data_IF_402640632501
#
_entry.id   IF_402640632501
#
_cell.length_a   1.000
_cell.length_b   1.000
_cell.length_c   1.000
_cell.angle_alpha   90.00
_cell.angle_beta   90.00
_cell.angle_gamma   90.00
#
_symmetry.space_group_name_H-M   'P 1'
#
loop_
_entity.id
_entity.type
_entity.pdbx_description
1 polymer ?
#
# COMPACT_ATOMS: atom_id res chain seq x y z
N UNK A 1 18.20 4.28 -11.88
CA UNK A 1 17.29 5.23 -11.93
C UNK A 1 15.56 5.51 -11.57
N UNK A 2 15.02 4.50 -11.44
CA UNK A 2 13.59 4.35 -11.05
C UNK A 2 12.50 5.08 -12.20
N UNK A 3 12.30 4.47 -13.32
CA UNK A 3 11.32 5.34 -13.97
C UNK A 3 10.32 5.39 -13.18
N UNK A 4 9.68 6.58 -14.02
CA UNK A 4 7.88 6.85 -13.09
C UNK A 4 7.38 6.75 -14.46
N UNK A 5 5.90 5.94 -14.60
CA UNK A 5 4.97 6.09 -14.69
C UNK A 5 4.83 7.34 -14.99
N UNK A 6 4.28 7.59 -16.15
CA UNK A 6 3.24 8.80 -16.82
C UNK A 6 2.32 9.41 -16.14
N UNK A 7 1.80 10.43 -15.94
CA UNK A 7 0.71 10.83 -15.09
C UNK A 7 -0.58 10.38 -16.58
N UNK A 8 -1.87 10.02 -15.82
CA UNK A 8 -2.66 9.66 -16.50
C UNK A 8 -3.21 10.66 -17.30
N UNK A 9 -3.50 10.15 -18.47
CA UNK A 9 -4.53 11.11 -19.50
C UNK A 9 -5.55 11.84 -18.76
N UNK A 10 -6.00 12.96 -19.26
CA UNK A 10 -7.32 13.57 -18.49
C UNK A 10 -8.51 13.27 -19.74
N UNK A 11 -8.15 11.91 -20.10
CA UNK A 11 -9.44 11.66 -21.19
C UNK A 11 -9.78 10.51 -21.58
N UNK A 12 -9.32 9.47 -20.88
CA UNK A 12 -9.42 8.09 -20.93
C UNK A 12 -10.88 7.68 -20.27
N UNK A 13 -10.99 6.53 -20.52
CA UNK A 13 -12.24 5.93 -19.15
C UNK A 13 -11.76 5.98 -17.96
N UNK A 14 -13.13 5.98 -17.42
CA UNK A 14 -12.91 5.89 -15.78
C UNK A 14 -11.97 4.87 -14.89
N UNK A 15 -11.76 3.86 -15.47
CA UNK A 15 -11.73 2.19 -15.08
C UNK A 15 -9.94 2.74 -15.61
N UNK A 16 -9.57 2.69 -16.68
CA UNK A 16 -8.16 2.86 -17.31
C UNK A 16 -7.84 4.20 -16.34
N UNK A 17 -8.21 5.16 -16.15
CA UNK A 17 -7.95 6.81 -15.40
C UNK A 17 -7.58 6.15 -13.91
N UNK A 18 -7.80 5.82 -13.46
CA UNK A 18 -7.86 4.55 -11.79
C UNK A 18 -6.86 3.88 -11.57
N UNK A 19 -6.69 3.38 -12.94
CA UNK A 19 -5.19 1.91 -12.92
C UNK A 19 -4.36 3.13 -12.77
N UNK A 20 -4.12 3.70 -13.89
CA UNK A 20 -2.57 4.66 -14.54
C UNK A 20 -2.68 5.53 -13.07
N UNK A 21 -3.74 6.09 -12.58
CA UNK A 21 -3.41 7.06 -11.50
C UNK A 21 -2.65 5.97 -9.80
N UNK A 22 -2.72 4.61 -10.01
CA UNK A 22 -2.32 4.06 -8.71
C UNK A 22 -1.36 3.51 -9.46
N UNK A 23 -0.94 2.94 -10.82
CA UNK A 23 0.54 2.77 -11.23
C UNK A 23 1.64 3.89 -11.18
N UNK A 24 1.17 5.19 -11.34
CA UNK A 24 1.48 6.56 -11.27
C UNK A 24 2.01 6.72 -9.71
N UNK A 25 1.22 7.17 -8.73
CA UNK A 25 1.47 7.39 -7.42
C UNK A 25 2.58 6.09 -6.53
N UNK A 26 2.16 4.86 -6.99
CA UNK A 26 3.00 3.85 -6.84
C UNK A 26 4.47 3.64 -7.35
N UNK A 27 4.76 4.13 -8.62
CA UNK A 27 6.06 4.77 -9.26
C UNK A 27 7.01 5.51 -8.46
N UNK A 28 6.09 6.50 -8.24
CA UNK A 28 6.15 7.44 -7.39
C UNK A 28 7.25 7.63 -5.58
N UNK A 29 6.54 6.42 -5.19
CA UNK A 29 6.68 6.24 -4.03
C UNK A 29 8.10 5.37 -4.08
N UNK A 30 8.60 4.52 -5.23
CA UNK A 30 9.47 3.83 -5.51
C UNK A 30 10.59 4.60 -5.99
N UNK A 31 10.28 5.57 -6.67
CA UNK A 31 11.13 6.38 -7.15
C UNK A 31 11.60 7.27 -5.52
N UNK A 32 10.89 7.56 -5.00
CA UNK A 32 10.96 8.70 -3.77
C UNK A 32 12.16 7.65 -2.86
N UNK A 33 11.67 5.77 -2.69
CA UNK A 33 12.82 5.41 -1.82
C UNK A 33 14.41 4.97 -2.82
N UNK A 34 13.80 4.90 -4.03
CA UNK A 34 15.22 4.70 -5.17
C UNK A 34 16.67 5.75 -4.65
N UNK A 35 17.77 4.51 -4.13
CA UNK A 35 19.28 5.16 -3.95
C UNK A 35 19.78 6.20 -2.45
N UNK A 36 18.38 5.45 -1.51
CA UNK A 36 18.38 6.24 -0.47
C UNK A 36 18.78 4.84 0.44
N UNK A 37 20.13 5.24 1.42
CA UNK A 37 20.90 3.92 2.31
C UNK A 37 19.75 4.02 3.70
N UNK A 38 19.98 2.84 4.16
CA UNK A 38 19.36 2.31 5.24
C UNK A 38 19.50 3.52 6.52
N UNK A 39 20.36 4.10 6.61
CA UNK A 39 20.12 5.32 7.25
C UNK A 39 19.20 6.72 7.04
N UNK A 40 19.00 7.02 5.49
CA UNK A 40 18.23 7.76 5.29
C UNK A 40 16.71 7.17 5.29
N UNK A 41 16.53 5.91 5.28
CA UNK A 41 15.24 5.52 5.20
C UNK A 41 14.41 5.62 6.48
N UNK A 42 15.30 5.13 7.52
CA UNK A 42 14.80 5.46 8.83
C UNK A 42 14.99 7.16 9.61
N UNK A 43 15.37 7.79 8.65
CA UNK A 43 15.31 9.42 8.99
C UNK A 43 13.71 10.42 9.29
N UNK A 44 13.54 10.09 10.71
CA UNK A 44 12.12 10.90 10.96
C UNK A 44 12.24 12.06 10.24
N UNK A 45 10.78 12.11 9.99
CA UNK A 45 9.94 13.72 9.64
C UNK A 45 10.00 14.66 10.82
N UNK A 46 10.38 15.44 11.06
CA UNK A 46 10.11 16.51 11.90
C UNK A 46 9.85 15.67 13.24
N UNK A 47 8.64 16.09 14.04
CA UNK A 47 7.72 15.16 14.80
C UNK A 47 7.09 14.07 15.27
N UNK A 48 6.93 13.66 13.51
CA UNK A 48 6.57 12.36 13.74
C UNK A 48 7.56 11.43 13.79
N UNK A 49 6.61 9.80 14.02
CA UNK A 49 7.53 8.97 13.59
C UNK A 49 7.60 8.66 12.39
N UNK A 50 7.08 9.07 11.80
CA UNK A 50 7.02 8.70 9.68
C UNK A 50 8.14 8.44 9.50
N UNK A 51 8.86 7.75 8.73
CA UNK A 51 10.14 7.19 7.87
C UNK A 51 9.96 6.82 6.82
N UNK A 52 10.69 6.67 5.66
CA UNK A 52 10.44 5.99 4.54
C UNK A 52 10.48 4.49 4.52
N UNK A 53 11.01 3.96 5.31
CA UNK A 53 10.78 2.31 5.58
C UNK A 53 9.48 2.25 6.46
N UNK A 54 8.89 2.76 7.35
CA UNK A 54 7.94 2.60 8.01
C UNK A 54 6.48 3.05 6.19
N UNK A 55 6.93 4.13 5.29
CA UNK A 55 5.60 4.62 4.70
C UNK A 55 6.14 3.90 3.61
N UNK A 56 6.84 2.56 2.95
CA UNK A 56 7.21 1.80 2.29
C UNK A 56 6.19 0.41 2.60
N UNK A 57 6.30 0.05 4.05
CA UNK A 57 5.45 -0.46 4.65
C UNK A 57 4.16 -0.49 5.13
N UNK A 58 3.98 0.52 5.20
CA UNK A 58 2.32 0.60 5.36
C UNK A 58 1.90 0.81 3.75
N UNK A 59 2.12 1.00 2.68
CA UNK A 59 1.84 1.07 1.96
C UNK A 59 1.15 -0.50 1.20
N UNK A 60 2.53 -1.63 1.32
CA UNK A 60 2.36 -2.70 1.14
C UNK A 60 1.05 -3.24 1.85
N UNK A 61 0.44 -2.88 3.01
CA UNK A 61 -0.55 -3.33 4.05
C UNK A 61 -1.47 -2.95 3.36
N UNK A 62 -1.62 -1.38 2.88
CA UNK A 62 -2.66 -0.79 1.89
C UNK A 62 -3.32 -1.46 1.14
N UNK A 63 -1.72 -1.74 0.11
CA UNK A 63 -2.39 -2.67 -1.00
C UNK A 63 -3.22 -4.27 -0.80
N UNK A 64 -2.82 -4.53 0.16
CA UNK A 64 -3.20 -5.86 0.90
C UNK A 64 -4.19 -5.78 1.19
N UNK A 65 -4.76 -4.85 2.47
CA UNK A 65 -5.81 -4.67 2.91
C UNK A 65 -7.43 -4.46 2.08
N UNK A 66 -6.81 -3.49 1.05
CA UNK A 66 -7.37 -2.98 -0.42
C UNK A 66 -8.18 -4.25 -1.31
N UNK A 67 -6.96 -4.51 -1.44
CA UNK A 67 -7.33 -5.44 -3.26
C UNK A 67 -7.27 -7.15 -2.69
N UNK A 68 -6.67 -7.69 -1.65
CA UNK A 68 -6.51 -8.95 -1.30
C UNK A 68 -7.60 -9.23 -0.40
N UNK A 69 -7.88 -8.67 0.87
CA UNK A 69 -8.44 -8.55 2.16
C UNK A 69 -10.02 -8.28 1.80
N UNK A 70 -10.15 -6.82 1.75
CA UNK A 70 -11.44 -5.99 1.57
C UNK A 70 -12.11 -6.25 -0.10
N UNK A 71 -11.31 -6.22 -0.81
CA UNK A 71 -12.33 -6.26 -1.79
C UNK A 71 -12.06 -8.07 -2.74
N UNK A 72 -11.03 -9.00 -2.46
CA UNK A 72 -11.27 -10.30 -2.86
C UNK A 72 -11.73 -11.58 -2.08
N UNK A 73 -11.76 -10.57 -0.90
CA UNK A 73 -11.89 -11.57 0.56
C UNK A 73 -11.15 -12.65 1.41
N UNK A 74 -9.80 -11.77 0.76
CA UNK A 74 -8.46 -12.77 1.59
C UNK A 74 -8.45 -12.98 2.77
N UNK A 75 -8.57 -14.32 3.70
CA UNK A 75 -7.90 -14.22 4.73
C UNK A 75 -6.47 -14.56 5.29
N UNK A 76 -5.58 -14.04 4.22
CA UNK A 76 -4.15 -14.07 4.45
C UNK A 76 -3.77 -13.20 5.81
N UNK A 77 -3.15 -13.49 6.54
CA UNK A 77 -2.73 -12.60 8.03
C UNK A 77 -2.12 -11.32 7.06
N UNK A 78 -2.12 -10.18 8.24
CA UNK A 78 -1.39 -8.85 7.36
C UNK A 78 0.08 -9.10 7.41
N UNK A 79 0.99 -8.13 6.91
CA UNK A 79 2.13 -8.17 6.03
C UNK A 79 2.91 -7.93 7.93
N UNK A 80 2.97 -7.21 8.37
CA UNK A 80 3.45 -6.95 9.84
C UNK A 80 2.36 -7.20 10.89
N UNK A 81 1.98 -7.96 11.07
CA UNK A 81 0.72 -8.81 12.75
C UNK A 81 1.59 -8.24 14.14
N UNK A 82 0.98 -7.90 14.62
CA UNK A 82 1.25 -7.66 15.86
C UNK A 82 -0.43 -7.58 16.78
N UNK A 83 -0.56 -8.61 17.72
CA UNK A 83 -1.93 -8.18 18.02
C UNK A 83 -1.85 -7.01 19.35
N UNK A 84 -0.95 -6.79 19.62
CA UNK A 84 -0.44 -5.98 20.69
C UNK A 84 -0.36 -4.30 19.82
N UNK A 85 -0.08 -3.93 18.61
CA UNK A 85 0.15 -3.25 18.08
C UNK A 85 -0.09 -2.81 16.71
N UNK A 86 -0.97 -2.00 16.62
CA UNK A 86 -2.35 -1.62 15.07
C UNK A 86 -1.16 -1.07 14.05
N UNK A 87 -0.08 -0.12 14.85
CA UNK A 87 0.81 0.41 13.74
C UNK A 87 2.28 -0.11 13.81
N UNK A 88 2.04 -1.83 13.44
CA UNK A 88 3.23 -2.71 13.79
C UNK A 88 3.78 -2.33 12.53
N UNK A 89 3.38 -2.37 11.47
CA UNK A 89 4.11 -1.70 10.14
C UNK A 89 5.16 -0.21 10.04
N UNK A 90 4.55 0.59 10.84
CA UNK A 90 5.10 2.17 11.47
C UNK A 90 6.58 1.29 12.35
N UNK A 91 6.12 0.46 13.13
CA UNK A 91 7.16 0.04 14.55
C UNK A 91 8.09 -1.56 13.80
N UNK A 92 9.11 -0.79 13.38
CA UNK A 92 10.07 -1.53 12.82
C UNK A 92 11.36 -1.72 13.50
N UNK A 93 11.97 -2.70 13.11
CA UNK A 93 13.09 -3.36 14.12
C UNK A 93 14.31 -3.01 13.67
N UNK A 94 15.78 -3.25 14.16
CA UNK A 94 16.63 -3.20 13.31
C UNK A 94 16.98 -4.19 12.24
N UNK A 95 16.65 -5.13 11.92
CA UNK A 95 16.47 -6.25 11.18
C UNK A 95 15.86 -6.06 10.00
N UNK A 96 15.02 -5.02 9.72
CA UNK A 96 14.06 -5.18 8.97
C UNK A 96 14.64 -3.79 8.26
N UNK A 97 14.49 -4.00 6.99
CA UNK A 97 15.27 -3.30 5.60
C UNK A 97 14.37 -2.34 4.58
N UNK A 98 14.22 -1.61 4.09
CA UNK A 98 14.28 -0.76 2.62
C UNK A 98 14.07 -1.85 1.56
N UNK A 99 14.94 -2.51 1.29
CA UNK A 99 14.84 -3.70 0.16
C UNK A 99 13.90 -4.89 0.65
N UNK A 100 13.54 -5.40 1.69
CA UNK A 100 12.02 -6.44 2.08
C UNK A 100 11.12 -5.51 1.47
N UNK A 101 10.66 -4.69 2.16
CA UNK A 101 9.75 -3.89 2.11
C UNK A 101 9.18 -3.37 0.75
N UNK A 102 10.31 -3.16 -0.19
CA UNK A 102 9.94 -2.74 -1.27
C UNK A 102 9.57 -4.05 -2.31
N UNK A 103 10.18 -4.72 -1.89
CA UNK A 103 9.85 -6.57 -2.25
C UNK A 103 8.62 -6.63 -1.64
N UNK A 104 8.20 -6.50 -0.37
CA UNK A 104 6.79 -6.87 -0.43
C UNK A 104 5.42 -5.63 -1.34
N UNK A 105 5.89 -4.89 -0.97
CA UNK A 105 5.43 -3.61 -2.08
C UNK A 105 5.21 -4.37 -3.39
N UNK A 106 6.27 -4.43 -3.79
CA UNK A 106 5.21 -4.92 -5.26
C UNK A 106 4.93 -6.40 -5.33
N UNK A 107 4.89 -7.36 -4.25
CA UNK A 107 4.47 -8.73 -4.53
C UNK A 107 2.60 -7.82 -3.92
N UNK A 108 2.62 -6.86 -3.40
CA UNK A 108 1.04 -6.88 -3.26
C UNK A 108 0.53 -6.22 -4.25
N UNK A 109 1.08 -4.97 -5.15
CA UNK A 109 0.53 -4.64 -6.11
C UNK A 109 0.49 -5.95 -7.46
N UNK A 110 1.56 -6.34 -7.31
CA UNK A 110 1.30 -7.40 -8.46
C UNK A 110 -0.22 -8.18 -8.09
N UNK A 111 -0.42 -8.76 -6.81
CA UNK A 111 -1.86 -9.37 -6.62
C UNK A 111 -2.88 -8.34 -6.72
N UNK A 112 -2.69 -7.09 -6.18
CA UNK A 112 -3.75 -6.31 -6.13
C UNK A 112 -4.07 -5.95 -8.03
N UNK A 113 -3.15 -5.89 -8.89
CA UNK A 113 -3.17 -6.02 -10.23
C UNK A 113 -3.92 -7.41 -10.73
N UNK A 114 -3.92 -8.54 -9.96
CA UNK A 114 -4.73 -9.70 -10.54
C UNK A 114 -6.07 -9.46 -10.21
N UNK A 115 -6.08 -9.38 -8.56
CA UNK A 115 -7.48 -9.05 -8.36
C UNK A 115 -8.39 -8.18 -9.35
N UNK A 116 -7.73 -6.85 -9.43
CA UNK A 116 -8.74 -5.80 -10.12
C UNK A 116 -8.67 -6.57 -12.06
N UNK A 117 -7.77 -6.97 -12.33
CA UNK A 117 -7.82 -7.79 -13.59
C UNK A 117 -9.06 -8.47 -13.67
N UNK A 118 -9.53 -9.35 -12.84
CA UNK A 118 -11.18 -10.50 -12.19
C UNK A 118 -11.94 -9.51 -12.20
N UNK A 119 -12.11 -8.31 -12.01
CA UNK A 119 -13.06 -7.65 -11.93
C UNK A 119 -13.83 -6.95 -13.58
N UNK A 120 -14.96 -7.11 -13.42
CA UNK A 120 -15.76 -6.95 -14.64
C UNK A 120 -15.92 -6.03 -14.93
N UNK A 121 -16.55 -5.19 -13.52
CA UNK A 121 -17.00 -3.42 -13.68
C UNK A 121 -16.38 -3.24 -12.50
N UNK A 122 -16.47 -1.73 -12.56
CA UNK A 122 -16.11 -0.69 -11.30
C UNK A 122 -17.42 -0.54 -10.03
N UNK A 123 -18.43 -1.11 -10.81
CA UNK A 123 -19.54 -1.53 -9.55
C UNK A 123 -19.64 -2.72 -8.70
N UNK A 124 -18.62 -3.37 -8.62
CA UNK A 124 -18.15 -4.76 -8.33
C UNK A 124 -18.21 -4.12 -6.36
N UNK A 125 -18.49 -4.87 -5.70
CA UNK A 125 -18.21 -4.70 -4.25
C UNK A 125 -17.60 -5.67 -3.25
N UNK A 126 -17.36 -4.73 -2.47
CA UNK A 126 -15.43 -5.04 -1.77
C UNK A 126 -16.30 -6.54 -1.11
N UNK A 127 -15.85 -7.45 -0.69
CA UNK A 127 -15.94 -8.98 -0.05
C UNK A 127 -16.53 -8.47 1.23
N UNK A 128 -16.28 -7.76 1.95
CA UNK A 128 -16.25 -7.20 3.23
C UNK A 128 -17.12 -5.70 3.29
N UNK A 129 -17.84 -5.35 4.40
CA UNK A 129 -18.41 -4.38 4.92
C UNK A 129 -17.31 -3.77 5.63
N UNK A 130 -16.58 -2.69 4.37
CA UNK A 130 -15.68 -1.44 5.30
C UNK A 130 -15.63 -0.45 6.23
N UNK A 131 -17.35 -0.49 6.15
CA UNK A 131 -17.88 0.42 6.88
C UNK A 131 -18.17 2.26 5.87
N UNK A 132 -18.68 2.93 7.22
CA UNK A 132 -18.54 4.84 6.28
C UNK A 132 -17.25 5.11 6.47
N UNK A 133 -16.97 5.93 5.82
CA UNK A 133 -15.43 6.40 5.84
C UNK A 133 -15.26 7.05 7.16
N UNK A 134 -15.94 7.37 7.90
CA UNK A 134 -16.07 8.21 9.30
C UNK A 134 -16.05 7.30 10.14
N UNK A 135 -15.97 6.78 10.20
CA UNK A 135 -16.36 5.37 11.29
C UNK A 135 -15.13 5.05 12.02
N UNK A 136 -15.15 5.01 13.52
CA UNK A 136 -14.02 4.89 14.00
C UNK A 136 -13.39 3.64 14.22
N UNK A 137 -13.69 2.52 13.73
CA UNK A 137 -13.07 1.22 13.99
C UNK A 137 -13.22 0.54 12.74
N UNK A 138 -13.68 1.09 11.37
CA UNK A 138 -13.18 1.51 9.85
C UNK A 138 -11.95 0.04 9.83
N UNK A 139 -11.39 0.17 10.20
CA UNK A 139 -10.08 -1.11 10.33
C UNK A 139 -9.65 -1.76 11.43
N UNK A 140 -11.03 -2.01 11.95
CA UNK A 140 -11.07 -2.90 13.23
C UNK A 140 -11.26 -2.26 14.24
N UNK A 141 -11.37 -3.37 15.94
CA UNK A 141 -11.40 -2.84 16.65
C UNK A 141 -9.78 -2.00 17.07
N UNK A 142 -9.77 -1.13 17.86
CA UNK A 142 -8.60 -0.37 18.41
C UNK A 142 -8.51 -0.85 19.85
#
# INVERSE_FOLDING_TARGET
MTELHPLPPVTADERTTLEQFLDYFRSVLVRKADGIDEAQARQQVGVSAMDMLGLVRHMALVEQWWFSQAFAGSTEPDLWEDPDDHDADWHHSPADTLAVALDALHTEIDKARAVVAGATTLDALTAIDVGPPDQPDRYGPR
#
